data_IF_337543117316
#
_entry.id   IF_337543117316
#
_cell.length_a   1.000
_cell.length_b   1.000
_cell.length_c   1.000
_cell.angle_alpha   90.00
_cell.angle_beta   90.00
_cell.angle_gamma   90.00
#
_symmetry.space_group_name_H-M   'P 1'
#
loop_
_entity.id
_entity.type
_entity.pdbx_description
1 polymer ?
#
# COMPACT_ATOMS: atom_id res chain seq x y z
N UNK A 1 10.78 18.62 10.03
CA UNK A 1 11.83 17.58 10.39
C UNK A 1 11.37 16.34 11.04
N UNK A 2 10.20 16.09 11.52
CA UNK A 2 9.83 14.88 12.26
C UNK A 2 9.38 13.64 11.00
N UNK A 3 8.76 14.71 9.68
CA UNK A 3 8.03 13.89 8.72
C UNK A 3 9.43 13.58 8.14
N UNK A 4 10.68 13.92 7.99
CA UNK A 4 11.35 13.78 6.94
C UNK A 4 12.54 12.40 7.80
N UNK A 5 12.23 12.56 9.27
CA UNK A 5 12.85 11.45 9.75
C UNK A 5 12.16 10.56 9.93
N UNK A 6 10.67 10.19 9.65
CA UNK A 6 9.92 9.26 9.59
C UNK A 6 9.87 8.65 8.25
N UNK A 7 10.16 9.02 7.31
CA UNK A 7 10.07 8.77 6.02
C UNK A 7 11.80 8.56 5.67
N UNK A 8 12.95 8.69 6.43
CA UNK A 8 14.62 8.22 6.19
C UNK A 8 14.38 6.51 7.08
N UNK A 9 13.13 6.57 8.00
CA UNK A 9 13.21 5.15 9.06
C UNK A 9 12.59 4.23 7.91
N UNK A 10 11.14 4.32 7.33
CA UNK A 10 10.96 3.49 6.62
C UNK A 10 11.91 3.33 5.18
N UNK A 11 12.56 4.53 4.39
CA UNK A 11 13.65 3.77 4.01
C UNK A 11 14.87 2.62 4.34
N UNK A 12 15.15 3.37 5.25
CA UNK A 12 16.38 2.35 6.03
C UNK A 12 15.37 1.10 6.11
N UNK A 13 14.58 0.73 6.69
CA UNK A 13 13.75 -0.54 7.19
C UNK A 13 13.45 -1.25 5.95
N UNK A 14 13.06 -0.18 4.50
CA UNK A 14 12.52 -1.02 3.24
C UNK A 14 14.11 -1.22 3.15
N UNK A 15 15.07 -0.50 2.47
CA UNK A 15 16.55 -1.12 2.09
C UNK A 15 17.32 -2.88 3.18
N UNK A 16 16.80 -2.66 4.42
CA UNK A 16 17.14 -3.99 5.24
C UNK A 16 16.19 -4.91 5.02
N UNK A 17 15.04 -4.84 4.87
CA UNK A 17 14.29 -5.67 4.26
C UNK A 17 14.63 -6.47 2.86
N UNK A 18 14.93 -5.42 1.89
CA UNK A 18 15.23 -6.21 0.64
C UNK A 18 16.94 -6.56 0.77
N UNK A 19 17.96 -6.33 1.42
CA UNK A 19 19.44 -6.62 1.89
C UNK A 19 19.32 -8.44 2.17
N UNK A 20 18.08 -8.81 3.50
CA UNK A 20 17.75 -9.48 3.83
C UNK A 20 17.28 -10.75 3.12
N UNK A 21 16.28 -10.11 2.16
CA UNK A 21 15.29 -10.95 1.47
C UNK A 21 16.41 -11.61 0.31
N UNK A 22 17.36 -10.68 -0.35
CA UNK A 22 18.49 -10.61 -1.08
C UNK A 22 19.65 -12.08 -0.69
N UNK A 23 19.71 -11.84 0.69
CA UNK A 23 20.55 -12.53 1.08
C UNK A 23 20.43 -13.85 1.48
N UNK A 24 19.01 -14.37 1.75
CA UNK A 24 18.42 -15.45 2.24
C UNK A 24 17.74 -16.21 1.07
N UNK A 25 17.40 -15.67 0.02
CA UNK A 25 17.04 -16.09 -1.25
C UNK A 25 17.92 -16.34 -2.56
N UNK A 26 18.11 -15.43 -3.03
CA UNK A 26 19.36 -15.21 -4.17
C UNK A 26 20.59 -15.80 -3.80
N UNK A 27 21.20 -15.24 -2.45
CA UNK A 27 22.50 -15.99 -2.14
C UNK A 27 22.73 -17.12 -1.65
N UNK A 28 21.84 -17.93 -0.78
CA UNK A 28 21.58 -18.98 0.24
C UNK A 28 20.72 -20.00 -0.43
N UNK A 29 19.91 -19.73 -1.71
CA UNK A 29 19.51 -20.89 -2.70
C UNK A 29 20.17 -20.93 -3.72
N UNK A 30 21.19 -20.04 -4.07
CA UNK A 30 22.19 -20.30 -5.61
C UNK A 30 23.14 -21.60 -5.29
N UNK A 31 22.60 -22.32 -6.31
CA UNK A 31 23.72 -23.38 -6.40
C UNK A 31 25.10 -23.53 -6.00
N UNK A 32 25.63 -22.24 -6.48
CA UNK A 32 27.39 -22.37 -6.81
C UNK A 32 27.78 -21.91 -5.39
N UNK A 33 27.09 -21.09 -4.53
CA UNK A 33 27.33 -20.47 -3.13
C UNK A 33 26.71 -20.97 -1.74
N UNK A 34 25.16 -21.28 -2.08
CA UNK A 34 24.58 -21.31 -1.47
C UNK A 34 24.86 -22.65 -0.10
N UNK A 35 25.00 -23.80 -1.00
CA UNK A 35 25.97 -25.39 -0.07
C UNK A 35 26.70 -24.78 0.91
N UNK A 36 27.93 -24.10 0.83
CA UNK A 36 28.94 -23.74 1.20
C UNK A 36 28.51 -22.51 2.48
N UNK A 37 27.58 -21.56 2.23
CA UNK A 37 27.11 -20.18 3.22
C UNK A 37 25.74 -21.36 3.60
N UNK A 38 25.43 -21.83 3.84
CA UNK A 38 24.22 -22.80 4.77
C UNK A 38 25.46 -23.63 5.53
N UNK A 39 26.18 -24.05 5.21
CA UNK A 39 27.43 -25.22 5.83
C UNK A 39 28.30 -24.32 7.03
N UNK A 40 28.21 -23.08 6.62
CA UNK A 40 29.09 -21.90 7.47
C UNK A 40 27.82 -21.20 8.29
N UNK A 41 27.18 -21.58 7.85
CA UNK A 41 25.80 -20.41 9.03
C UNK A 41 25.57 -22.06 9.94
N UNK A 42 25.40 -23.30 9.73
CA UNK A 42 25.18 -23.98 10.40
C UNK A 42 26.48 -24.65 11.61
N UNK A 43 27.51 -24.19 10.91
CA UNK A 43 28.31 -23.88 12.07
C UNK A 43 29.09 -23.11 12.82
N UNK A 44 28.39 -21.78 12.36
CA UNK A 44 28.74 -20.55 13.41
C UNK A 44 27.74 -20.61 14.36
N UNK A 45 26.79 -20.59 13.99
CA UNK A 45 25.63 -20.44 14.92
C UNK A 45 24.64 -21.31 15.85
N UNK A 46 25.20 -22.76 14.91
CA UNK A 46 24.45 -23.73 15.98
C UNK A 46 23.23 -24.44 15.05
N UNK A 47 22.98 -25.29 14.73
CA UNK A 47 21.63 -26.25 14.44
C UNK A 47 20.73 -26.02 15.28
N UNK A 48 19.35 -25.73 14.85
CA UNK A 48 18.35 -24.99 16.41
C UNK A 48 18.56 -24.02 16.98
N UNK A 49 19.54 -22.81 16.93
CA UNK A 49 19.58 -21.94 17.69
C UNK A 49 18.53 -20.51 16.87
N UNK A 50 18.02 -19.79 17.80
CA UNK A 50 17.49 -18.65 17.33
C UNK A 50 18.00 -18.07 15.97
N UNK A 51 19.14 -18.22 16.38
CA UNK A 51 20.35 -16.95 15.27
C UNK A 51 20.49 -17.67 14.08
N UNK A 52 20.77 -18.79 13.88
CA UNK A 52 20.59 -19.75 12.97
C UNK A 52 19.34 -19.82 12.21
N UNK A 53 18.22 -19.50 12.47
CA UNK A 53 16.89 -19.66 11.77
C UNK A 53 16.85 -17.88 11.52
N UNK A 54 17.16 -16.55 11.87
CA UNK A 54 17.55 -15.92 11.36
C UNK A 54 18.22 -15.82 10.24
N UNK A 55 19.47 -16.58 10.31
CA UNK A 55 20.33 -16.00 8.97
C UNK A 55 19.87 -17.28 7.74
N UNK A 56 19.41 -18.23 8.22
CA UNK A 56 18.87 -19.71 7.29
C UNK A 56 17.83 -19.64 7.52
N UNK A 57 16.84 -19.03 7.22
CA UNK A 57 15.64 -19.31 7.23
C UNK A 57 14.75 -20.14 5.98
N UNK A 58 14.01 -20.72 6.17
CA UNK A 58 12.93 -21.78 5.26
C UNK A 58 12.73 -21.29 4.08
N UNK A 59 13.27 -21.17 3.33
CA UNK A 59 12.74 -20.63 1.94
C UNK A 59 11.37 -20.36 1.52
N UNK A 60 10.74 -21.61 1.57
CA UNK A 60 8.88 -21.49 1.39
C UNK A 60 8.76 -20.36 1.98
N UNK A 61 8.63 -20.06 3.46
CA UNK A 61 8.40 -19.06 4.54
C UNK A 61 9.08 -17.79 3.98
N UNK A 62 9.71 -17.20 3.79
CA UNK A 62 9.78 -16.47 2.64
C UNK A 62 9.23 -16.23 1.40
N UNK A 63 9.00 -16.72 0.50
CA UNK A 63 8.00 -16.91 -0.48
C UNK A 63 6.56 -16.42 -0.49
N UNK A 64 6.46 -17.52 1.04
CA UNK A 64 4.76 -17.59 1.20
C UNK A 64 4.33 -16.45 1.81
N UNK A 65 5.15 -15.67 2.62
CA UNK A 65 4.74 -14.59 3.82
C UNK A 65 3.99 -13.40 2.38
N UNK A 66 5.07 -12.39 1.45
CA UNK A 66 4.56 -11.63 0.39
C UNK A 66 3.19 -12.13 -0.47
N UNK A 67 3.21 -13.58 -0.92
CA UNK A 67 1.88 -14.05 -1.78
C UNK A 67 0.86 -13.86 -0.43
N UNK A 68 1.31 -14.71 0.49
CA UNK A 68 -0.03 -14.57 1.21
C UNK A 68 -0.47 -13.01 1.94
N UNK A 69 0.48 -12.20 2.08
CA UNK A 69 0.49 -10.69 2.11
C UNK A 69 -0.29 -9.73 1.00
N UNK A 70 -0.19 -10.11 -0.17
CA UNK A 70 -1.19 -9.71 -1.30
C UNK A 70 -2.31 -10.27 -1.00
N UNK A 71 -2.32 -11.29 -1.00
CA UNK A 71 -3.62 -12.17 -1.26
C UNK A 71 -4.38 -11.57 0.41
N UNK A 72 -4.21 -11.65 1.26
CA UNK A 72 -4.84 -10.83 2.27
C UNK A 72 -5.26 -9.50 1.94
N UNK A 73 -4.27 -8.76 1.12
CA UNK A 73 -4.69 -7.40 1.23
C UNK A 73 -6.18 -7.67 0.38
N UNK A 74 -6.03 -8.02 -0.78
CA UNK A 74 -6.98 -8.25 -1.63
C UNK A 74 -8.23 -8.86 -1.05
N UNK A 75 -8.04 -9.52 -0.37
CA UNK A 75 -9.39 -10.05 0.56
C UNK A 75 -9.99 -8.77 1.63
N UNK A 76 -9.18 -8.11 2.08
CA UNK A 76 -9.29 -7.08 3.24
C UNK A 76 -10.46 -6.06 1.64
N UNK A 77 -9.65 -5.59 0.99
CA UNK A 77 -10.70 -4.46 -0.22
C UNK A 77 -12.10 -5.06 -0.30
N UNK A 78 -11.91 -6.08 -0.65
CA UNK A 78 -12.95 -7.45 -0.87
C UNK A 78 -14.11 -7.20 -0.39
N UNK A 79 -13.54 -7.52 1.04
CA UNK A 79 -14.48 -7.55 2.32
C UNK A 79 -14.90 -5.92 2.51
N UNK A 80 -14.10 -4.77 2.16
CA UNK A 80 -14.53 -3.57 3.02
C UNK A 80 -16.07 -3.32 1.75
N UNK A 81 -15.68 -3.69 0.64
CA UNK A 81 -16.60 -3.67 -0.48
C UNK A 81 -17.77 -3.94 -0.21
N UNK A 82 -18.03 -5.30 -0.58
CA UNK A 82 -18.54 -6.40 0.33
C UNK A 82 -19.48 -5.54 1.56
N UNK A 83 -19.23 -5.06 2.60
CA UNK A 83 -19.41 -4.82 3.79
C UNK A 83 -20.20 -3.29 2.87
N UNK A 84 -19.75 -2.01 2.31
CA UNK A 84 -20.62 -1.02 2.21
C UNK A 84 -21.61 -1.34 1.25
N UNK A 85 -21.59 -2.03 0.70
CA UNK A 85 -22.59 -2.66 -0.61
C UNK A 85 -23.70 -3.25 0.54
N UNK A 86 -23.50 -3.91 1.22
CA UNK A 86 -24.45 -4.44 2.48
C UNK A 86 -25.06 -3.31 3.05
N UNK A 87 -24.67 -2.30 3.52
CA UNK A 87 -24.99 -1.27 3.95
C UNK A 87 -25.44 0.00 3.48
N UNK A 88 -26.05 -0.01 2.47
CA UNK A 88 -26.22 0.86 1.61
C UNK A 88 -28.01 0.28 0.59
N UNK A 89 -28.93 0.92 1.66
CA UNK A 89 -30.04 0.77 1.20
C UNK A 89 -30.23 0.89 -0.30
N UNK A 90 -31.42 0.32 -1.16
CA UNK A 90 -31.93 1.50 -2.30
C UNK A 90 -31.63 2.51 -2.24
N UNK A 91 -31.37 3.41 -3.15
CA UNK A 91 -31.51 4.65 -3.50
C UNK A 91 -32.98 5.29 -3.63
N UNK A 92 -33.67 6.05 -2.67
CA UNK A 92 -35.16 6.09 -2.84
C UNK A 92 -35.33 6.43 -4.42
N UNK A 93 -36.50 6.42 -5.25
CA UNK A 93 -36.62 7.23 -6.35
C UNK A 93 -36.67 8.62 -6.03
N UNK A 94 -36.31 8.84 -7.28
CA UNK A 94 -35.85 10.73 -7.30
C UNK A 94 -37.26 11.41 -7.37
N UNK A 95 -38.21 11.20 -6.40
CA UNK A 95 -39.14 12.25 -6.57
C UNK A 95 -39.19 13.08 -5.88
N UNK A 96 -38.10 13.60 -5.27
CA UNK A 96 -38.19 14.98 -4.29
C UNK A 96 -36.76 15.50 -4.85
N UNK A 97 -36.34 15.14 -6.38
CA UNK A 97 -35.11 16.55 -6.81
C UNK A 97 -36.95 17.36 -7.54
N UNK A 98 -37.48 17.76 -6.80
CA UNK A 98 -37.57 19.12 -7.44
C UNK A 98 -36.69 20.00 -7.27
N UNK A 99 -35.97 20.08 -8.57
CA UNK A 99 -34.71 21.24 -8.75
C UNK A 99 -35.39 22.24 -8.75
N UNK A 100 -35.67 22.97 -7.68
CA UNK A 100 -35.71 24.38 -8.34
C UNK A 100 -34.94 24.95 -9.19
N UNK A 101 -35.27 25.36 -10.24
CA UNK A 101 -33.96 25.54 -11.27
C UNK A 101 -34.21 27.15 -11.28
N UNK A 102 -34.78 27.62 -10.05
CA UNK A 102 -34.61 28.91 -9.67
C UNK A 102 -33.67 29.59 -9.18
N UNK A 103 -32.83 29.03 -8.38
CA UNK A 103 -31.67 29.43 -7.69
C UNK A 103 -30.15 29.32 -8.55
N UNK A 104 -30.37 28.87 -9.94
CA UNK A 104 -28.72 28.62 -10.45
C UNK A 104 -28.52 29.73 -11.70
N UNK A 105 -29.52 30.53 -11.92
CA UNK A 105 -29.74 31.22 -12.76
C UNK A 105 -29.26 32.96 -12.32
N UNK A 106 -29.28 33.31 -11.64
CA UNK A 106 -29.15 34.73 -11.11
C UNK A 106 -27.77 35.07 -11.13
N UNK A 107 -26.69 34.44 -10.13
CA UNK A 107 -25.44 34.92 -9.84
C UNK A 107 -24.58 35.32 -11.10
N UNK A 108 -25.12 34.34 -12.14
CA UNK A 108 -23.66 34.59 -13.22
C UNK A 108 -24.31 36.18 -14.11
N UNK A 109 -25.08 35.92 -14.27
CA UNK A 109 -25.50 37.45 -15.41
C UNK A 109 -25.44 38.62 -14.85
N UNK A 110 -24.75 39.13 -13.66
CA UNK A 110 -24.50 40.09 -12.94
C UNK A 110 -23.27 40.54 -13.45
N UNK A 111 -23.14 39.71 -12.94
CA UNK A 111 -20.64 39.98 -12.95
C UNK A 111 -20.62 40.11 -14.48
N UNK A 112 -21.21 39.17 -15.60
CA UNK A 112 -20.70 39.63 -16.84
C UNK A 112 -21.18 40.59 -17.30
N UNK A 113 -22.41 41.29 -16.85
CA UNK A 113 -22.42 42.60 -17.69
C UNK A 113 -21.80 43.81 -16.53
N UNK A 114 -21.43 43.82 -15.21
CA UNK A 114 -20.34 44.94 -14.77
C UNK A 114 -19.60 44.93 -15.40
N UNK A 115 -18.67 43.45 -15.92
CA UNK A 115 -16.92 43.64 -16.54
C UNK A 115 -17.23 44.29 -17.97
N UNK A 116 -18.26 43.67 -18.43
CA UNK A 116 -18.27 44.20 -19.78
C UNK A 116 -18.29 46.07 -20.08
N UNK A 117 -18.99 46.77 -18.45
CA UNK A 117 -19.09 47.96 -18.72
C UNK A 117 -18.15 48.70 -17.91
N UNK A 118 -16.67 48.31 -17.73
CA UNK A 118 -15.78 48.73 -16.96
C UNK A 118 -14.69 48.59 -18.15
N UNK A 119 -15.02 47.88 -18.82
CA UNK A 119 -13.53 47.75 -20.17
C UNK A 119 -13.53 48.85 -20.98
N UNK A 120 -14.54 49.58 -21.39
CA UNK A 120 -15.39 50.19 -22.59
C UNK A 120 -15.02 52.06 -21.72
N UNK A 121 -14.26 52.26 -20.99
CA UNK A 121 -14.22 53.45 -20.58
C UNK A 121 -12.55 54.19 -20.60
#
# INVERSE_FOLDING_TARGET
MKEKVIGALIFIVAILVLIYYTWALPLLQNPWFGPALKTWVDNTFGAGTLLHQIFAPDPMFLIILPVWLAAVLIMVIGAWIGWTMMTTPAPEPLEDFDFDESEIAEPEMEEETEEESEEED
#
